data_IF_086046083643
#
_entry.id   IF_086046083643
#
_cell.length_a   1.000
_cell.length_b   1.000
_cell.length_c   1.000
_cell.angle_alpha   90.00
_cell.angle_beta   90.00
_cell.angle_gamma   90.00
#
_symmetry.space_group_name_H-M   'P 1'
#
loop_
_entity.id
_entity.type
_entity.pdbx_description
1 polymer ?
#
# COMPACT_ATOMS: atom_id res chain seq x y z
N UNK A 1 21.94 9.27 1.71
CA UNK A 1 21.86 8.55 3.07
C UNK A 1 22.05 7.02 2.53
N UNK A 2 23.11 6.25 3.46
CA UNK A 2 23.76 5.10 3.52
C UNK A 2 22.55 3.87 3.14
N UNK A 3 22.65 3.13 2.54
CA UNK A 3 21.34 2.03 1.96
C UNK A 3 22.06 0.67 3.43
N UNK A 4 20.71 0.56 4.44
CA UNK A 4 21.09 -0.83 4.81
C UNK A 4 21.83 -1.92 4.13
N UNK A 5 22.76 -2.33 4.62
CA UNK A 5 23.44 -3.90 4.04
C UNK A 5 22.58 -4.97 4.59
N UNK A 6 21.78 -5.33 3.30
CA UNK A 6 21.16 -6.42 3.04
C UNK A 6 21.30 -7.95 2.54
N UNK A 7 21.51 -8.83 2.56
CA UNK A 7 21.29 -10.36 1.84
C UNK A 7 20.25 -9.84 1.08
N UNK A 8 20.94 -10.48 -0.15
CA UNK A 8 19.48 -10.61 -0.91
C UNK A 8 19.67 -12.20 -1.66
N UNK A 9 18.35 -12.95 -1.44
CA UNK A 9 18.54 -14.03 -2.17
C UNK A 9 17.56 -14.39 -3.32
N UNK A 10 18.11 -14.61 -4.64
CA UNK A 10 17.29 -14.32 -5.87
C UNK A 10 16.86 -15.75 -5.68
N UNK A 11 15.23 -16.11 -6.10
CA UNK A 11 14.34 -17.15 -6.01
C UNK A 11 13.88 -17.74 -7.40
N UNK A 12 13.92 -18.39 -7.46
CA UNK A 12 12.71 -18.98 -8.80
C UNK A 12 11.44 -19.32 -8.44
N UNK A 13 10.41 -19.03 -8.38
CA UNK A 13 8.83 -19.46 -8.16
C UNK A 13 8.73 -20.51 -8.69
N UNK A 14 8.34 -22.00 -7.90
CA UNK A 14 8.50 -22.90 -8.25
C UNK A 14 6.99 -23.39 -9.46
N UNK A 15 6.89 -24.73 -10.17
CA UNK A 15 5.89 -24.34 -11.36
C UNK A 15 4.46 -24.26 -10.70
N UNK A 16 4.03 -25.03 -9.75
CA UNK A 16 2.50 -24.82 -9.58
C UNK A 16 2.43 -23.47 -8.39
N UNK A 17 3.51 -22.61 -8.00
CA UNK A 17 3.05 -21.30 -7.72
C UNK A 17 3.10 -19.89 -8.05
N UNK A 18 1.76 -19.48 -7.99
CA UNK A 18 1.27 -18.46 -8.64
C UNK A 18 2.05 -16.81 -7.86
N UNK A 19 2.16 -16.08 -8.89
CA UNK A 19 2.61 -14.86 -8.37
C UNK A 19 1.82 -13.51 -8.63
N UNK A 20 0.56 -14.10 -9.58
CA UNK A 20 -0.81 -13.32 -8.87
C UNK A 20 -1.69 -13.23 -7.90
N UNK A 21 -2.41 -12.75 -7.12
CA UNK A 21 -2.90 -13.22 -6.30
C UNK A 21 -3.99 -12.46 -6.13
N UNK A 22 -5.53 -13.69 -5.80
CA UNK A 22 -6.76 -12.98 -5.50
C UNK A 22 -6.68 -12.09 -4.57
N UNK A 23 -7.38 -10.81 -4.55
CA UNK A 23 -8.05 -10.21 -2.85
C UNK A 23 -8.48 -11.50 -2.29
N UNK A 24 -8.31 -10.60 -0.98
CA UNK A 24 -8.41 -11.85 0.08
C UNK A 24 -9.68 -11.15 0.58
N UNK A 25 -10.57 -12.02 0.85
CA UNK A 25 -12.41 -11.86 0.96
C UNK A 25 -12.77 -10.67 1.69
N UNK A 26 -11.55 -10.10 2.86
CA UNK A 26 -11.78 -9.28 3.41
C UNK A 26 -11.72 -7.46 3.13
N UNK A 27 -10.86 -7.98 2.20
CA UNK A 27 -10.70 -6.53 0.83
C UNK A 27 -12.04 -5.76 0.36
N UNK A 28 -12.28 -6.97 -0.41
CA UNK A 28 -13.67 -6.49 -1.25
C UNK A 28 -14.71 -5.70 -0.32
N UNK A 29 -14.96 -5.99 0.91
CA UNK A 29 -16.03 -5.80 1.63
C UNK A 29 -16.98 -4.53 1.58
N UNK A 30 -15.70 -3.30 1.47
CA UNK A 30 -15.53 -2.05 1.73
C UNK A 30 -15.61 -1.36 0.54
N UNK A 31 -15.06 -2.19 -0.59
CA UNK A 31 -15.56 -1.22 -1.91
C UNK A 31 -15.51 -2.47 -3.10
N UNK A 32 -16.56 -1.93 -3.76
CA UNK A 32 -16.82 -2.84 -5.01
C UNK A 32 -15.27 -3.11 -5.91
N UNK A 33 -14.32 -2.41 -5.85
CA UNK A 33 -13.12 -2.21 -6.78
C UNK A 33 -11.65 -2.95 -5.58
N UNK A 34 -11.87 -3.08 -4.76
CA UNK A 34 -10.86 -3.96 -3.68
C UNK A 34 -11.12 -5.86 -4.14
N UNK A 35 -12.49 -6.17 -4.43
CA UNK A 35 -12.50 -7.50 -5.35
C UNK A 35 -11.66 -7.74 -6.94
N UNK A 36 -11.98 -6.36 -7.51
CA UNK A 36 -11.36 -6.59 -8.39
C UNK A 36 -9.39 -6.23 -8.47
N UNK A 37 -8.77 -6.09 -7.49
CA UNK A 37 -7.83 -5.81 -6.92
C UNK A 37 -6.71 -6.83 -6.53
N UNK A 38 -6.18 -7.81 -7.54
CA UNK A 38 -5.24 -9.04 -7.71
C UNK A 38 -3.73 -8.15 -6.93
N UNK A 39 -3.06 -8.73 -6.22
CA UNK A 39 -1.99 -8.17 -6.10
C UNK A 39 -0.72 -9.14 -6.11
N UNK A 40 0.27 -8.59 -6.67
CA UNK A 40 1.71 -8.99 -7.00
C UNK A 40 2.53 -8.41 -6.65
N UNK A 41 3.66 -9.14 -5.55
CA UNK A 41 4.56 -8.59 -4.92
C UNK A 41 6.16 -9.13 -5.64
N UNK A 42 7.00 -8.35 -6.40
CA UNK A 42 8.55 -8.73 -6.98
C UNK A 42 9.40 -9.30 -6.11
N UNK A 43 8.95 -8.80 -4.45
CA UNK A 43 10.12 -9.14 -3.66
C UNK A 43 9.22 -9.64 -2.36
N UNK A 44 9.65 -10.32 -1.21
CA UNK A 44 9.71 -10.19 0.06
C UNK A 44 10.80 -9.71 0.88
N UNK A 45 10.19 -9.00 2.03
CA UNK A 45 11.09 -8.34 2.52
C UNK A 45 11.26 -6.87 2.16
N UNK A 46 11.56 -5.38 2.75
CA UNK A 46 11.74 -3.99 1.60
C UNK A 46 12.70 -3.23 3.42
N UNK A 47 13.77 -3.18 2.01
CA UNK A 47 14.94 -2.73 2.57
C UNK A 47 14.44 -0.99 2.78
N UNK A 48 13.62 -0.38 3.08
CA UNK A 48 13.13 1.26 2.67
C UNK A 48 13.35 1.16 4.72
N UNK A 49 12.75 0.17 5.00
CA UNK A 49 12.93 0.37 6.63
C UNK A 49 11.92 1.06 7.46
N UNK A 50 10.52 1.54 6.88
CA UNK A 50 9.30 1.78 7.35
C UNK A 50 9.44 1.76 8.61
N UNK A 51 9.40 2.08 10.15
CA UNK A 51 9.48 1.63 11.65
C UNK A 51 7.85 1.17 11.54
N UNK A 52 6.77 1.51 10.78
CA UNK A 52 5.38 1.30 11.27
C UNK A 52 5.14 0.29 10.07
N UNK A 53 5.76 -0.08 8.81
CA UNK A 53 5.43 -1.32 7.82
C UNK A 53 4.55 -2.38 8.28
N UNK A 54 3.56 -2.38 7.73
CA UNK A 54 2.28 -3.35 8.70
C UNK A 54 2.67 -4.64 8.06
N UNK A 55 3.66 -4.82 6.98
CA UNK A 55 3.75 -6.22 5.99
C UNK A 55 5.13 -6.74 6.42
N UNK A 56 5.99 -6.59 7.43
CA UNK A 56 7.01 -7.33 8.34
C UNK A 56 6.62 -7.96 8.92
N UNK A 57 7.08 -9.21 9.09
CA UNK A 57 6.41 -10.43 10.80
C UNK A 57 7.48 -11.08 10.94
N UNK A 58 7.09 -11.84 11.96
CA UNK A 58 8.07 -12.65 12.27
C UNK A 58 8.50 -14.01 11.41
N UNK A 59 7.99 -14.12 10.70
CA UNK A 59 7.62 -15.17 9.92
C UNK A 59 8.29 -14.64 8.40
N UNK A 60 8.14 -13.45 7.92
CA UNK A 60 8.81 -12.84 7.11
C UNK A 60 10.62 -13.29 6.86
N UNK A 61 11.16 -13.94 5.80
CA UNK A 61 12.65 -14.37 5.38
C UNK A 61 13.03 -13.02 5.86
N UNK A 62 14.84 -13.57 6.78
CA UNK A 62 15.55 -12.38 7.63
C UNK A 62 16.06 -11.66 6.35
N UNK A 63 16.30 -11.95 5.10
CA UNK A 63 17.01 -11.31 4.12
C UNK A 63 15.96 -10.69 2.78
N UNK A 64 15.87 -10.07 1.83
CA UNK A 64 15.04 -9.70 1.29
C UNK A 64 15.31 -11.13 -0.31
N UNK A 65 14.26 -11.28 -0.38
CA UNK A 65 13.82 -12.39 -1.64
C UNK A 65 13.53 -11.73 -2.90
N UNK A 66 14.30 -12.02 -3.95
CA UNK A 66 13.90 -11.28 -5.26
C UNK A 66 13.19 -12.47 -6.41
N UNK A 67 12.03 -12.63 -7.01
CA UNK A 67 11.32 -13.39 -7.60
C UNK A 67 11.68 -13.31 -9.05
N UNK A 68 13.30 -14.28 -9.42
CA UNK A 68 13.93 -13.48 -10.46
C UNK A 68 13.12 -14.28 -11.52
N UNK A 69 12.17 -15.10 -11.74
CA UNK A 69 11.38 -15.54 -12.97
C UNK A 69 9.75 -14.94 -12.81
N UNK A 70 9.48 -13.65 -12.06
CA UNK A 70 8.37 -13.32 -11.54
C UNK A 70 7.24 -12.68 -13.03
N UNK A 71 8.22 -12.61 -14.26
CA UNK A 71 8.09 -12.01 -15.64
C UNK A 71 6.92 -13.39 -16.39
N UNK A 72 7.49 -14.28 -15.98
CA UNK A 72 7.28 -15.96 -16.83
C UNK A 72 5.98 -15.96 -16.03
N UNK A 73 5.89 -15.82 -14.75
CA UNK A 73 5.03 -16.48 -13.78
C UNK A 73 3.71 -15.46 -14.17
N UNK A 74 3.80 -14.05 -13.79
CA UNK A 74 2.45 -13.14 -14.59
C UNK A 74 1.96 -13.36 -15.57
N UNK A 75 3.03 -13.98 -16.62
CA UNK A 75 2.10 -14.09 -17.90
C UNK A 75 1.41 -15.34 -18.20
N UNK A 76 1.50 -16.55 -16.89
CA UNK A 76 1.02 -18.12 -17.40
C UNK A 76 -0.22 -17.21 -16.29
N UNK A 77 0.05 -16.61 -15.47
CA UNK A 77 -1.43 -16.48 -14.40
C UNK A 77 -2.18 -15.32 -14.63
N UNK A 78 -1.96 -14.21 -15.78
CA UNK A 78 -2.85 -13.51 -16.47
C UNK A 78 -3.41 -13.89 -17.25
N UNK A 79 -2.72 -15.25 -18.04
CA UNK A 79 -3.43 -16.41 -19.42
C UNK A 79 -4.48 -16.87 -18.78
N UNK A 80 -4.40 -17.46 -17.12
CA UNK A 80 -5.48 -17.99 -16.77
C UNK A 80 -6.72 -17.23 -15.98
N UNK A 81 -6.76 -15.92 -16.09
CA UNK A 81 -7.19 -14.66 -15.65
C UNK A 81 -7.86 -14.34 -16.82
N UNK A 82 -7.94 -14.48 -18.28
CA UNK A 82 -8.44 -14.16 -19.41
C UNK A 82 -9.99 -14.31 -19.29
N UNK A 83 -10.27 -12.60 -19.93
CA UNK A 83 -11.73 -12.74 -19.64
C UNK A 83 -12.58 -12.20 -18.36
N UNK A 84 -11.74 -12.43 -17.20
CA UNK A 84 -11.89 -11.25 -16.54
C UNK A 84 -12.05 -9.71 -16.05
N UNK A 85 -12.36 -8.89 -15.36
CA UNK A 85 -12.33 -7.85 -15.23
C UNK A 85 -10.88 -7.70 -13.86
N UNK A 86 -10.14 -7.40 -14.27
CA UNK A 86 -9.08 -7.35 -13.24
C UNK A 86 -8.51 -6.24 -13.09
N UNK A 87 -7.66 -5.92 -11.77
CA UNK A 87 -6.83 -4.69 -11.51
C UNK A 87 -5.25 -5.57 -10.71
N UNK A 88 -4.15 -4.83 -11.03
CA UNK A 88 -2.92 -5.36 -10.52
C UNK A 88 -2.40 -4.29 -9.78
N UNK A 89 -2.05 -4.60 -8.56
CA UNK A 89 -1.25 -3.57 -7.30
C UNK A 89 0.11 -4.68 -7.31
N UNK A 90 0.66 -4.10 -7.78
CA UNK A 90 2.37 -4.22 -7.51
C UNK A 90 2.66 -3.65 -6.79
N UNK A 91 3.48 -4.42 -5.45
CA UNK A 91 4.36 -3.74 -4.30
C UNK A 91 2.78 -3.80 -2.93
N UNK A 92 1.96 -4.51 -3.17
CA UNK A 92 1.23 -4.31 -2.03
C UNK A 92 1.32 -4.70 0.00
N UNK A 93 3.28 -5.18 -0.07
CA UNK A 93 3.79 -6.21 0.94
C UNK A 93 5.09 -5.31 0.88
N UNK A 94 5.46 -5.14 -0.33
CA UNK A 94 6.83 -4.43 -0.40
C UNK A 94 7.26 -3.42 -1.25
N UNK A 95 8.29 -2.53 -1.11
CA UNK A 95 8.19 -1.39 -2.62
C UNK A 95 8.88 -2.17 -3.78
N UNK A 96 8.12 -2.30 -4.97
CA UNK A 96 8.78 -2.73 -5.87
C UNK A 96 10.32 -2.14 -6.16
N UNK A 97 10.26 -0.97 -5.89
CA UNK A 97 11.06 0.02 -6.19
C UNK A 97 12.57 0.12 -5.22
N UNK A 98 12.26 -0.92 -4.51
CA UNK A 98 13.38 -0.75 -3.03
C UNK A 98 14.77 -0.83 -3.93
N UNK A 99 15.68 -0.82 -3.14
CA UNK A 99 17.18 -0.38 -3.82
C UNK A 99 17.63 -1.54 -4.34
N UNK A 100 17.54 -3.02 -3.81
CA UNK A 100 17.89 -3.65 -4.91
C UNK A 100 17.40 -4.10 -6.47
N UNK A 101 16.05 -3.67 -6.21
CA UNK A 101 15.65 -3.14 -7.24
C UNK A 101 16.39 -2.90 -8.87
N UNK A 102 16.98 -1.30 -8.44
CA UNK A 102 18.05 -0.86 -9.32
C UNK A 102 18.82 -1.52 -10.04
N UNK A 103 19.48 -3.18 -9.03
CA UNK A 103 20.60 -3.90 -9.99
C UNK A 103 19.53 -4.93 -10.48
N UNK A 104 18.56 -5.38 -9.88
CA UNK A 104 17.90 -6.64 -10.54
C UNK A 104 17.00 -6.57 -11.71
N UNK A 105 16.35 -5.50 -11.08
CA UNK A 105 15.10 -5.18 -12.58
C UNK A 105 13.94 -6.33 -12.47
N UNK A 106 13.96 -6.51 -11.67
CA UNK A 106 12.56 -7.96 -11.34
C UNK A 106 11.33 -7.13 -11.37
N UNK A 107 11.35 -5.76 -11.31
CA UNK A 107 9.76 -5.30 -11.10
C UNK A 107 9.72 -4.71 -12.75
N UNK A 108 10.72 -4.30 -13.21
CA UNK A 108 10.97 -3.60 -14.83
C UNK A 108 10.86 -4.87 -15.41
N UNK A 109 11.07 -6.38 -15.38
CA UNK A 109 10.72 -7.33 -16.14
C UNK A 109 9.40 -7.70 -16.21
N UNK A 110 8.56 -7.68 -14.85
CA UNK A 110 7.05 -7.75 -14.57
C UNK A 110 6.48 -6.67 -15.46
N UNK A 111 6.98 -5.29 -15.12
CA UNK A 111 5.65 -4.14 -15.97
C UNK A 111 5.86 -4.61 -17.80
N UNK A 112 6.79 -4.88 -18.27
CA UNK A 112 7.01 -5.77 -19.38
C UNK A 112 5.94 -6.34 -20.17
N UNK A 113 5.42 -7.22 -19.38
CA UNK A 113 4.51 -8.36 -19.17
C UNK A 113 2.96 -7.44 -18.82
N UNK A 114 2.75 -6.55 -18.01
CA UNK A 114 1.40 -6.16 -17.23
C UNK A 114 1.17 -5.01 -18.35
N UNK A 115 1.72 -4.21 -19.05
CA UNK A 115 1.86 -2.92 -19.70
C UNK A 115 0.91 -3.45 -20.91
N UNK A 116 1.16 -4.54 -21.56
CA UNK A 116 0.49 -5.21 -22.85
C UNK A 116 -0.64 -6.22 -22.50
N UNK A 117 -1.06 -6.57 -20.64
CA UNK A 117 -1.91 -7.21 -20.44
C UNK A 117 -2.96 -7.09 -19.71
N UNK A 118 -2.64 -6.20 -18.58
CA UNK A 118 -3.80 -5.66 -17.74
C UNK A 118 -3.79 -4.34 -17.35
N UNK A 119 -4.98 -3.90 -16.24
CA UNK A 119 -4.45 -2.63 -15.86
C UNK A 119 -3.84 -2.95 -14.44
N UNK A 120 -3.05 -2.07 -14.13
CA UNK A 120 -2.15 -2.13 -12.97
C UNK A 120 -1.74 -1.03 -12.08
N UNK A 121 -1.69 -0.59 -11.08
CA UNK A 121 -0.97 0.33 -10.36
C UNK A 121 0.34 -0.55 -9.54
N UNK A 122 1.12 0.71 -9.20
CA UNK A 122 2.02 0.41 -8.18
C UNK A 122 2.04 1.66 -7.25
N UNK A 123 2.04 0.55 -6.21
CA UNK A 123 2.35 1.52 -4.52
C UNK A 123 4.21 1.69 -4.45
N UNK A 124 4.61 2.72 -4.37
CA UNK A 124 5.81 3.01 -4.13
C UNK A 124 6.08 4.28 -3.39
N UNK A 125 7.51 4.48 -2.76
CA UNK A 125 8.10 5.96 -1.98
C UNK A 125 9.42 5.89 -2.89
N UNK A 126 9.54 5.35 -3.65
CA UNK A 126 10.82 5.34 -4.33
C UNK A 126 10.99 6.45 -5.87
N UNK A 127 12.29 7.12 -5.87
CA UNK A 127 12.25 7.78 -6.71
C UNK A 127 13.00 7.06 -8.02
N UNK A 128 13.00 5.92 -7.68
CA UNK A 128 13.64 4.81 -9.32
C UNK A 128 12.74 4.35 -9.51
N UNK A 129 11.16 4.78 -9.61
CA UNK A 129 10.23 4.72 -10.25
C UNK A 129 9.87 5.26 -11.47
N UNK A 130 11.10 6.30 -11.94
CA UNK A 130 11.12 7.57 -13.01
C UNK A 130 12.05 6.86 -14.20
N UNK A 131 12.57 5.66 -13.25
CA UNK A 131 13.18 4.89 -14.05
C UNK A 131 12.88 3.64 -15.55
N UNK A 132 11.31 4.08 -15.18
CA UNK A 132 10.87 2.74 -15.92
C UNK A 132 9.60 3.79 -16.66
N UNK A 133 9.46 4.78 -16.84
CA UNK A 133 8.89 5.83 -17.12
C UNK A 133 8.75 5.50 -18.91
N UNK A 134 9.41 4.96 -19.76
CA UNK A 134 9.59 4.32 -20.85
C UNK A 134 8.62 2.98 -20.95
N UNK A 135 8.00 2.37 -20.06
CA UNK A 135 7.33 1.39 -20.13
C UNK A 135 6.03 1.63 -19.42
N UNK A 136 5.92 2.89 -18.39
CA UNK A 136 4.39 3.13 -17.86
C UNK A 136 4.02 4.01 -18.38
N UNK A 137 4.57 4.69 -19.57
CA UNK A 137 3.96 5.88 -20.18
C UNK A 137 2.79 5.17 -21.34
N UNK A 138 2.92 3.89 -21.75
CA UNK A 138 2.05 2.77 -22.66
C UNK A 138 1.50 1.92 -22.17
N UNK A 139 1.20 2.00 -20.86
CA UNK A 139 0.43 1.08 -19.58
C UNK A 139 -1.02 1.53 -19.92
N UNK A 140 -1.69 1.01 -19.56
CA UNK A 140 -3.22 1.53 -18.56
C UNK A 140 -2.67 1.32 -16.95
N UNK A 141 -2.14 2.13 -16.35
CA UNK A 141 -1.38 1.89 -15.26
C UNK A 141 -1.57 3.46 -14.61
N UNK A 142 -1.45 3.90 -13.03
CA UNK A 142 -0.96 4.89 -12.28
C UNK A 142 0.29 4.22 -11.23
N UNK A 143 0.38 5.48 -10.64
CA UNK A 143 1.10 5.10 -9.70
C UNK A 143 0.97 5.83 -8.33
N UNK A 144 0.56 5.16 -7.19
CA UNK A 144 0.08 5.49 -6.01
C UNK A 144 1.25 5.76 -4.96
N UNK A 145 1.59 6.77 -5.25
CA UNK A 145 3.17 7.20 -4.35
C UNK A 145 2.83 7.74 -3.14
N UNK A 146 4.14 7.12 -1.99
CA UNK A 146 4.07 7.43 -0.82
C UNK A 146 4.04 8.77 -0.27
N UNK A 147 3.70 9.54 0.50
CA UNK A 147 3.93 11.33 0.49
C UNK A 147 3.12 11.87 2.10
N UNK A 148 3.57 11.21 2.77
CA UNK A 148 3.03 10.89 4.26
C UNK A 148 3.36 12.57 5.28
N UNK A 149 4.44 12.99 4.67
CA UNK A 149 4.56 14.60 5.50
C UNK A 149 5.34 15.33 4.42
N UNK A 150 5.21 16.63 5.82
CA UNK A 150 6.67 17.83 4.45
C UNK A 150 7.84 18.07 5.03
N UNK A 151 8.07 17.09 6.48
CA UNK A 151 9.00 17.40 7.47
C UNK A 151 10.24 16.19 7.48
N UNK A 152 11.32 17.12 6.87
CA UNK A 152 12.55 16.12 6.45
C UNK A 152 13.34 15.35 7.56
N UNK A 153 12.80 15.53 9.09
CA UNK A 153 12.95 15.03 10.19
C UNK A 153 12.18 13.73 10.41
N UNK A 154 11.05 13.78 9.89
CA UNK A 154 9.62 12.57 9.57
C UNK A 154 10.39 11.65 9.21
N UNK A 155 11.09 12.21 8.37
CA UNK A 155 11.53 10.69 6.89
C UNK A 155 13.16 10.40 7.90
N UNK A 156 13.79 10.99 8.33
CA UNK A 156 15.02 10.51 9.18
C UNK A 156 14.61 9.42 10.09
N UNK A 157 13.52 9.61 10.59
CA UNK A 157 13.07 9.41 12.04
C UNK A 157 12.07 7.57 11.86
N UNK A 158 11.10 8.19 10.76
CA UNK A 158 10.02 7.08 10.59
C UNK A 158 10.37 6.01 9.10
N UNK A 159 11.06 6.80 8.25
CA UNK A 159 11.20 6.49 7.05
C UNK A 159 12.80 6.41 6.58
N UNK A 160 13.71 5.85 7.21
CA UNK A 160 15.24 6.26 7.19
C UNK A 160 16.17 6.28 5.96
N UNK A 161 15.81 5.29 5.53
CA UNK A 161 16.44 4.96 4.38
C UNK A 161 15.00 4.85 2.29
N UNK A 162 14.44 6.05 2.99
CA UNK A 162 13.65 6.53 1.89
C UNK A 162 13.51 7.90 1.26
N UNK A 163 13.63 8.78 0.06
CA UNK A 163 13.60 10.06 -0.01
C UNK A 163 13.25 10.71 0.34
N UNK A 164 13.30 12.27 0.76
CA UNK A 164 12.47 13.14 1.43
C UNK A 164 11.79 13.89 0.63
N UNK A 165 10.94 14.99 1.19
CA UNK A 165 9.26 15.42 0.62
C UNK A 165 10.22 16.13 -0.88
N UNK A 166 10.94 16.81 -1.09
CA UNK A 166 11.13 16.95 -2.24
C UNK A 166 11.48 16.36 -3.33
N UNK A 167 12.08 15.37 -3.10
CA UNK A 167 12.49 14.36 -3.75
C UNK A 167 11.79 13.83 -4.20
N UNK A 168 10.52 13.09 -3.76
CA UNK A 168 9.08 12.85 -3.64
C UNK A 168 8.43 13.31 -4.50
N UNK A 169 8.52 15.10 -4.43
CA UNK A 169 7.48 15.93 -5.18
C UNK A 169 7.87 16.03 -6.40
N UNK A 170 9.36 15.51 -6.83
CA UNK A 170 10.01 16.26 -7.64
C UNK A 170 9.39 14.84 -9.05
N UNK A 171 9.82 13.79 -8.00
CA UNK A 171 9.19 12.10 -8.67
C UNK A 171 7.92 12.51 -9.18
N UNK A 172 6.78 12.79 -8.54
CA UNK A 172 5.34 12.90 -8.62
C UNK A 172 5.69 14.06 -9.98
N UNK A 173 5.75 15.00 -9.68
CA UNK A 173 5.95 16.33 -10.61
C UNK A 173 6.42 15.34 -12.28
N UNK A 174 7.72 14.67 -12.31
CA UNK A 174 8.46 14.61 -13.30
C UNK A 174 6.95 13.28 -14.11
N UNK A 175 6.73 12.13 -12.95
CA UNK A 175 5.70 11.31 -13.75
C UNK A 175 4.44 11.94 -14.33
N UNK A 176 3.77 13.42 -13.76
CA UNK A 176 2.93 13.76 -14.03
C UNK A 176 2.65 14.34 -15.73
N UNK A 177 4.03 15.38 -15.52
CA UNK A 177 4.72 15.77 -16.85
C UNK A 177 4.55 14.87 -18.14
N UNK A 178 5.08 13.35 -17.28
CA UNK A 178 4.86 12.20 -18.80
C UNK A 178 3.72 11.62 -18.67
N UNK A 179 2.67 12.09 -18.12
CA UNK A 179 0.96 11.50 -18.42
C UNK A 179 0.63 10.71 -17.62
N UNK A 180 1.78 10.00 -16.72
CA UNK A 180 1.48 8.81 -15.82
C UNK A 180 0.45 9.33 -14.90
N UNK A 181 -0.80 9.06 -14.69
CA UNK A 181 -1.22 9.17 -13.52
C UNK A 181 -0.80 8.83 -12.16
N UNK A 182 -0.60 10.16 -11.59
CA UNK A 182 -0.45 9.78 -9.90
C UNK A 182 -1.67 10.11 -8.57
N UNK A 183 -2.13 8.96 -8.07
CA UNK A 183 -2.31 9.40 -6.73
C UNK A 183 -1.52 9.34 -5.55
N UNK A 184 -1.52 10.65 -4.94
CA UNK A 184 -0.82 10.74 -3.78
C UNK A 184 -1.31 10.20 -2.48
N UNK A 185 -0.44 9.10 -1.94
CA UNK A 185 -0.75 8.52 -0.30
C UNK A 185 -0.42 9.70 0.76
N UNK A 186 -1.32 9.94 1.49
CA UNK A 186 -0.90 10.59 2.62
C UNK A 186 -1.58 9.25 3.56
N UNK A 187 -0.11 8.60 3.87
CA UNK A 187 -0.52 7.24 4.67
C UNK A 187 0.66 7.00 5.20
N UNK A 188 1.27 6.33 6.62
CA UNK A 188 -0.20 6.73 7.56
C UNK A 188 0.15 7.95 7.92
N UNK A 189 -1.08 8.61 8.08
CA UNK A 189 -1.16 9.65 8.98
C UNK A 189 -1.01 9.40 10.76
N UNK A 190 0.28 9.52 11.20
CA UNK A 190 0.82 8.95 12.50
C UNK A 190 0.35 10.08 13.67
N UNK A 191 -0.70 10.17 14.46
CA UNK A 191 -1.20 10.75 15.49
C UNK A 191 0.33 11.43 16.44
N UNK A 192 -0.75 12.62 16.43
CA UNK A 192 0.13 13.92 17.23
C UNK A 192 1.45 13.86 16.93
N UNK A 193 2.21 13.23 14.86
CA UNK A 193 3.30 13.31 14.64
C UNK A 193 3.44 13.83 13.30
N UNK A 194 2.02 13.55 12.04
CA UNK A 194 1.64 13.85 10.60
C UNK A 194 0.36 14.39 10.82
N UNK A 195 -0.62 14.66 11.68
CA UNK A 195 -1.68 15.37 11.89
C UNK A 195 -1.70 16.52 11.95
N UNK A 196 -0.91 17.36 11.62
CA UNK A 196 -0.68 18.54 12.21
C UNK A 196 -1.21 19.58 10.78
N UNK A 197 -2.31 20.03 10.98
CA UNK A 197 -3.31 20.73 10.03
C UNK A 197 -2.70 21.83 9.07
N UNK A 198 -1.62 22.72 9.54
CA UNK A 198 -1.19 23.22 8.98
C UNK A 198 -0.08 22.82 7.76
N UNK A 199 0.95 21.39 8.14
CA UNK A 199 1.48 20.88 7.62
C UNK A 199 0.85 20.27 6.77
N UNK A 200 -0.11 19.74 6.94
CA UNK A 200 -1.30 18.85 6.07
C UNK A 200 -2.19 19.71 4.56
N UNK A 201 -2.11 21.14 5.17
CA UNK A 201 -2.42 21.91 4.40
C UNK A 201 -1.37 22.43 3.17
N UNK A 202 -0.04 22.55 3.65
CA UNK A 202 0.68 22.60 2.97
C UNK A 202 0.70 21.73 2.07
N UNK A 203 1.53 20.18 2.34
CA UNK A 203 1.31 19.58 1.93
C UNK A 203 0.55 19.32 0.57
N UNK A 204 -1.23 19.45 1.12
CA UNK A 204 -2.14 19.43 -0.02
C UNK A 204 -2.36 20.71 -1.15
N UNK A 205 -1.83 21.41 -0.65
CA UNK A 205 -1.26 22.94 -1.69
C UNK A 205 -0.42 22.04 -2.84
N UNK A 206 0.92 21.95 -2.21
CA UNK A 206 2.04 21.74 -3.11
C UNK A 206 1.85 20.33 -3.82
N UNK A 207 0.85 19.31 -3.25
CA UNK A 207 0.22 18.60 -4.08
C UNK A 207 -0.52 18.98 -5.56
N UNK A 208 -1.11 19.93 -5.09
CA UNK A 208 -1.96 20.49 -6.23
C UNK A 208 -1.40 21.32 -7.06
N UNK A 209 -0.43 22.31 -6.99
CA UNK A 209 0.17 23.01 -7.78
C UNK A 209 1.05 22.60 -8.44
N UNK A 210 1.65 21.01 -8.36
CA UNK A 210 2.37 20.15 -9.45
C UNK A 210 1.40 19.24 -10.40
N UNK A 211 -0.13 19.45 -9.62
CA UNK A 211 -1.22 18.96 -10.87
C UNK A 211 -1.43 17.76 -10.44
N UNK A 212 -0.87 17.31 -9.37
CA UNK A 212 -1.99 15.94 -8.56
C UNK A 212 -3.79 16.42 -8.41
N UNK A 213 -4.36 15.40 -8.60
CA UNK A 213 -5.79 15.41 -9.00
C UNK A 213 -6.22 15.06 -7.99
N UNK A 214 -5.56 13.57 -7.11
CA UNK A 214 -6.57 12.55 -6.15
C UNK A 214 -5.42 12.81 -4.97
N UNK A 215 -6.00 12.37 -4.03
CA UNK A 215 -4.93 12.19 -2.51
C UNK A 215 -5.70 11.13 -2.34
N UNK A 216 -5.21 10.27 -1.48
CA UNK A 216 -5.98 9.46 -0.81
C UNK A 216 -4.83 9.20 1.15
N UNK A 217 -5.59 9.00 2.03
CA UNK A 217 -5.50 9.36 3.65
C UNK A 217 -5.57 8.20 4.51
N UNK A 218 -4.77 7.48 5.14
CA UNK A 218 -5.30 6.63 6.16
C UNK A 218 -4.61 7.21 7.15
N UNK A 219 -5.29 6.75 8.62
CA UNK A 219 -4.72 7.00 9.88
C UNK A 219 -3.64 5.63 10.28
N UNK A 220 -2.57 5.81 10.62
CA UNK A 220 -1.69 4.38 11.25
C UNK A 220 -2.62 3.57 12.33
N UNK A 221 -2.63 2.42 12.14
CA UNK A 221 -2.92 1.11 12.92
C UNK A 221 -2.11 0.32 13.38
N UNK A 222 -1.76 -0.04 14.29
CA UNK A 222 -0.99 -1.31 15.23
C UNK A 222 -1.76 -2.47 14.91
N UNK A 223 -0.63 -3.52 14.55
CA UNK A 223 -0.83 -5.24 14.73
C UNK A 223 -1.40 -4.92 16.26
N UNK A 224 -1.94 -6.09 16.41
CA UNK A 224 -2.64 -6.57 17.52
C UNK A 224 -1.45 -7.38 18.73
N UNK A 225 -0.51 -7.87 17.75
CA UNK A 225 0.19 -8.60 18.84
C UNK A 225 1.57 -7.82 19.49
N UNK A 226 1.83 -6.27 18.74
CA UNK A 226 2.67 -5.21 18.98
C UNK A 226 3.96 -5.48 18.22
N UNK A 227 3.80 -6.41 17.26
CA UNK A 227 5.36 -6.31 16.49
C UNK A 227 5.31 -5.08 15.84
N UNK A 228 4.69 -4.13 15.34
CA UNK A 228 4.96 -2.78 14.35
C UNK A 228 5.59 -1.90 15.87
N UNK A 229 4.87 -1.83 17.04
CA UNK A 229 5.75 -1.37 17.74
C UNK A 229 6.84 -1.60 18.67
N UNK A 230 6.84 -2.90 19.02
CA UNK A 230 8.10 -3.52 20.03
C UNK A 230 9.35 -4.57 19.54
N UNK A 231 8.87 -4.65 17.77
CA UNK A 231 10.14 -5.13 16.94
C UNK A 231 9.38 -7.03 17.19
N UNK A 232 10.03 -7.84 17.33
CA UNK A 232 10.02 -9.44 17.71
C UNK A 232 11.56 -10.27 17.79
N UNK A 233 11.43 -11.24 18.12
CA UNK A 233 12.92 -11.75 18.34
C UNK A 233 13.57 -11.97 16.38
N UNK A 234 14.66 -11.61 16.45
CA UNK A 234 15.15 -11.90 14.60
C UNK A 234 14.84 -10.64 13.92
N UNK A 235 14.16 -9.71 14.45
CA UNK A 235 13.81 -8.33 14.15
C UNK A 235 15.32 -8.09 13.47
N UNK A 236 15.67 -7.68 11.71
CA UNK A 236 16.87 -6.99 11.61
C UNK A 236 17.43 -5.78 12.42
N UNK A 237 18.56 -5.98 12.85
CA UNK A 237 18.89 -4.81 13.51
C UNK A 237 19.16 -3.68 12.40
N UNK A 238 19.07 -3.63 11.51
CA UNK A 238 18.92 -1.98 10.67
C UNK A 238 17.82 -1.34 10.68
N UNK A 239 16.54 -2.38 11.37
CA UNK A 239 15.02 -2.04 11.23
C UNK A 239 14.76 -1.14 12.64
N UNK A 240 14.31 0.08 12.68
CA UNK A 240 13.80 0.58 13.92
C UNK A 240 12.44 -0.22 14.28
N UNK A 241 11.80 -0.68 15.54
CA UNK A 241 10.65 -0.31 15.71
C UNK A 241 9.79 0.91 15.83
N UNK A 242 8.37 1.21 15.80
CA UNK A 242 8.03 2.46 16.15
C UNK A 242 7.82 3.13 17.24
N UNK A 243 8.19 2.10 18.63
CA UNK A 243 8.93 2.66 19.89
C UNK A 243 9.88 3.54 19.99
N UNK A 244 10.81 2.98 19.21
CA UNK A 244 12.29 3.41 19.32
C UNK A 244 12.37 4.59 18.65
N UNK A 245 11.18 4.81 17.18
CA UNK A 245 11.15 5.83 16.46
C UNK A 245 10.33 7.21 17.19
N UNK A 246 9.47 6.51 17.67
CA UNK A 246 8.06 7.32 18.81
C UNK A 246 9.17 8.03 20.12
N UNK A 247 10.21 7.28 20.55
CA UNK A 247 10.88 7.81 21.16
C UNK A 247 11.99 9.11 20.48
N UNK A 248 12.82 8.55 19.96
CA UNK A 248 13.99 9.24 19.02
C UNK A 248 12.65 10.65 18.74
N UNK A 249 12.08 10.76 18.13
CA UNK A 249 10.73 12.14 17.90
C UNK A 249 10.56 12.76 19.21
N UNK A 250 10.13 12.40 20.27
CA UNK A 250 10.02 12.78 21.73
C UNK A 250 11.27 13.86 22.07
N UNK A 251 12.38 13.08 21.86
CA UNK A 251 13.47 14.18 22.00
C UNK A 251 13.78 15.10 21.37
N UNK A 252 13.25 15.05 19.95
CA UNK A 252 13.38 16.14 18.90
C UNK A 252 12.16 16.89 18.98
N UNK A 253 10.81 17.04 18.88
CA UNK A 253 9.63 17.34 18.95
C UNK A 253 8.52 17.12 20.27
N UNK A 254 9.09 17.38 21.36
CA UNK A 254 8.24 17.18 22.30
C UNK A 254 6.60 16.17 22.73
N UNK A 255 6.66 15.38 22.08
CA UNK A 255 5.68 14.33 21.99
C UNK A 255 5.62 13.30 23.11
N UNK A 256 4.18 13.55 23.76
CA UNK A 256 3.63 12.79 24.63
C UNK A 256 3.59 11.47 24.36
N UNK A 257 4.32 10.35 24.40
CA UNK A 257 4.35 9.33 24.31
C UNK A 257 2.97 8.77 25.22
N UNK A 258 3.08 9.33 26.63
CA UNK A 258 1.52 8.52 27.13
C UNK A 258 0.07 9.08 26.28
N UNK A 259 -0.14 9.81 25.62
CA UNK A 259 -1.14 10.25 25.17
C UNK A 259 -1.50 9.58 23.95
N UNK A 260 -0.49 9.22 23.12
CA UNK A 260 0.32 8.23 22.08
C UNK A 260 -0.15 6.97 22.19
N UNK A 261 -0.23 6.23 23.69
CA UNK A 261 -0.26 5.03 23.85
C UNK A 261 -1.93 4.50 24.35
N UNK A 262 -2.33 5.46 25.21
CA UNK A 262 -4.00 6.07 25.49
C UNK A 262 -4.76 5.62 24.43
N UNK A 263 -4.25 6.62 23.09
CA UNK A 263 -5.04 6.49 21.93
C UNK A 263 -5.41 5.39 21.44
N UNK A 264 -4.58 4.47 21.09
CA UNK A 264 -4.54 3.12 20.67
C UNK A 264 -5.18 1.77 21.95
N UNK A 265 -4.84 2.32 22.68
CA UNK A 265 -5.17 1.15 23.95
C UNK A 265 -6.81 1.24 24.34
N UNK A 266 -7.54 2.90 23.61
CA UNK A 266 -8.86 2.70 23.78
C UNK A 266 -8.85 2.56 22.03
N UNK A 267 -8.42 1.97 21.33
CA UNK A 267 -8.55 2.18 19.69
C UNK A 267 -10.15 0.96 19.66
N UNK A 268 -9.74 0.57 18.46
CA UNK A 268 -10.72 -0.05 17.66
C UNK A 268 -9.93 -1.44 16.69
N UNK A 269 -10.74 -2.74 17.06
CA UNK A 269 -10.22 -3.59 16.02
C UNK A 269 -10.90 -2.94 14.24
N UNK A 270 -10.03 -3.35 13.20
CA UNK A 270 -10.05 -2.71 12.34
C UNK A 270 -9.24 -3.58 11.41
N UNK A 271 -10.02 -4.58 10.75
CA UNK A 271 -9.56 -5.31 9.34
C UNK A 271 -8.68 -6.05 10.26
N UNK A 272 -8.58 -6.79 11.84
CA UNK A 272 -7.27 -7.37 12.08
C UNK A 272 -5.94 -6.72 13.09
N UNK A 273 -6.05 -5.11 12.82
CA UNK A 273 -5.34 -4.05 13.40
C UNK A 273 -6.16 -3.12 14.48
N UNK A 274 -5.68 -2.90 15.14
CA UNK A 274 -5.45 -1.92 16.19
C UNK A 274 -5.70 -0.20 15.81
N UNK A 275 -6.59 0.62 15.15
CA UNK A 275 -6.98 1.74 14.89
C UNK A 275 -7.34 2.81 15.87
N UNK A 276 -6.90 3.98 15.41
CA UNK A 276 -7.25 4.59 16.80
C UNK A 276 -8.93 5.12 17.24
N UNK A 277 -9.23 5.31 17.74
CA UNK A 277 -11.26 5.79 17.89
C UNK A 277 -11.98 6.13 16.84
N UNK A 278 -12.93 5.54 16.76
CA UNK A 278 -13.83 6.63 15.22
C UNK A 278 -13.63 8.01 15.63
N UNK A 279 -14.09 8.36 16.64
CA UNK A 279 -14.26 10.19 16.73
C UNK A 279 -12.73 10.49 16.41
N UNK A 280 -11.15 10.06 16.70
CA UNK A 280 -10.01 10.82 16.60
C UNK A 280 -10.16 10.76 15.03
N UNK A 281 -10.27 9.15 14.00
CA UNK A 281 -10.51 8.82 12.61
C UNK A 281 -11.17 10.00 12.01
N UNK A 282 -12.52 10.31 12.31
CA UNK A 282 -13.57 11.05 11.68
C UNK A 282 -13.13 12.40 11.88
N UNK A 283 -12.54 12.89 12.83
CA UNK A 283 -12.01 14.13 13.32
C UNK A 283 -10.78 14.96 11.75
N UNK A 284 -9.73 14.28 11.92
CA UNK A 284 -8.61 14.51 11.14
C UNK A 284 -8.74 13.73 9.61
N UNK A 285 -9.65 12.67 9.74
CA UNK A 285 -9.98 12.56 8.02
C UNK A 285 -10.79 13.54 7.54
N UNK A 286 -12.29 14.01 8.06
CA UNK A 286 -13.10 14.87 7.74
C UNK A 286 -11.85 16.57 7.42
N UNK A 287 -11.23 16.99 8.44
CA UNK A 287 -10.11 17.57 8.04
C UNK A 287 -9.60 18.12 6.88
N UNK A 288 -8.76 16.76 6.44
CA UNK A 288 -8.01 16.46 5.07
C UNK A 288 -8.90 16.47 4.17
N UNK A 289 -9.93 16.02 4.43
CA UNK A 289 -11.50 15.77 3.18
C UNK A 289 -11.79 17.50 3.03
N UNK A 290 -11.69 18.35 3.94
CA UNK A 290 -12.49 19.67 3.86
C UNK A 290 -10.95 20.35 3.09
N UNK A 291 -9.77 20.51 3.33
CA UNK A 291 -8.59 20.73 2.84
C UNK A 291 -8.25 20.25 1.25
N UNK A 292 -8.78 18.67 1.32
CA UNK A 292 -8.86 18.40 -0.66
C UNK A 292 -9.37 19.54 -1.31
N UNK A 293 -11.03 19.22 -0.71
CA UNK A 293 -11.93 20.50 -1.23
C UNK A 293 -11.40 21.32 -1.68
N UNK A 294 -10.55 22.17 -0.74
CA UNK A 294 -10.04 23.33 -0.74
C UNK A 294 -9.20 23.54 -1.73
N UNK A 295 -8.24 22.95 -2.23
CA UNK A 295 -7.32 22.63 -3.52
C UNK A 295 -7.73 21.98 -4.91
N UNK A 296 -9.46 21.61 -4.81
CA UNK A 296 -10.22 21.06 -5.80
C UNK A 296 -9.37 19.55 -5.71
N UNK A 297 -8.91 18.81 -4.89
CA UNK A 297 -8.76 17.37 -5.48
C UNK A 297 -9.60 16.57 -4.54
N UNK A 298 -9.71 15.50 -5.45
CA UNK A 298 -10.86 14.47 -5.30
C UNK A 298 -9.75 13.77 -4.21
N UNK A 299 -10.80 13.15 -2.98
CA UNK A 299 -10.53 12.51 -2.34
C UNK A 299 -10.90 11.18 -1.48
N UNK A 300 -9.92 10.37 -1.27
CA UNK A 300 -10.24 9.00 -0.87
C UNK A 300 -9.55 8.30 0.65
N UNK A 301 -10.36 7.27 1.50
CA UNK A 301 -9.65 6.76 2.47
C UNK A 301 -10.13 5.52 2.59
N UNK A 302 -9.00 4.43 2.45
CA UNK A 302 -8.84 3.25 2.75
C UNK A 302 -8.85 2.82 3.82
N UNK A 303 -9.89 1.54 3.78
CA UNK A 303 -9.75 0.60 5.26
C UNK A 303 -9.82 1.51 6.48
N UNK A 304 -10.64 2.75 6.41
CA UNK A 304 -11.08 2.79 7.94
C UNK A 304 -12.33 3.46 8.29
N UNK A 305 -13.24 2.32 8.01
CA UNK A 305 -14.25 1.59 8.50
C UNK A 305 -15.12 2.02 6.77
N UNK A 306 -16.94 0.94 7.43
CA UNK A 306 -17.53 1.01 6.11
C UNK A 306 -18.19 2.33 6.12
N UNK A 307 -18.24 3.20 7.25
CA UNK A 307 -19.10 4.75 7.83
C UNK A 307 -18.16 5.46 7.30
N UNK A 308 -16.84 5.96 7.21
CA UNK A 308 -16.57 7.20 6.82
C UNK A 308 -15.88 7.37 5.67
N UNK A 309 -15.94 5.74 4.82
CA UNK A 309 -15.29 5.79 3.74
C UNK A 309 -16.52 5.89 2.91
N UNK A 310 -18.28 5.97 3.46
CA UNK A 310 -19.30 6.24 2.80
C UNK A 310 -19.74 8.00 2.65
N UNK A 311 -19.05 8.46 3.90
CA UNK A 311 -19.31 9.77 4.16
C UNK A 311 -18.09 10.54 3.67
N UNK A 312 -17.20 10.20 3.54
CA UNK A 312 -15.62 11.23 3.42
C UNK A 312 -15.27 10.76 1.81
N UNK A 313 -15.15 10.03 1.06
CA UNK A 313 -14.68 9.82 -0.37
C UNK A 313 -15.12 10.48 -1.13
N UNK A 314 -14.56 11.22 -2.24
CA UNK A 314 -15.35 11.27 -3.28
C UNK A 314 -16.03 10.51 -4.29
N UNK A 315 -17.35 9.91 -3.73
CA UNK A 315 -18.18 9.49 -4.73
C UNK A 315 -18.41 9.62 -5.81
N UNK A 316 -18.74 8.99 -7.14
CA UNK A 316 -19.12 9.61 -8.57
C UNK A 316 -19.53 8.45 -8.66
N UNK A 317 -21.10 8.95 -9.25
CA UNK A 317 -22.33 8.12 -9.60
C UNK A 317 -22.10 6.85 -9.85
N UNK A 318 -23.05 5.82 -9.82
CA UNK A 318 -23.05 4.47 -9.58
C UNK A 318 -22.99 3.89 -10.92
N UNK A 319 -22.98 4.52 -12.26
CA UNK A 319 -22.66 4.08 -13.31
C UNK A 319 -21.12 4.01 -14.12
N UNK A 320 -20.55 4.49 -13.43
CA UNK A 320 -18.91 4.74 -14.19
C UNK A 320 -17.98 4.37 -12.70
N UNK A 321 -17.09 3.51 -12.88
CA UNK A 321 -16.07 3.25 -11.76
C UNK A 321 -15.34 4.43 -11.34
N UNK A 322 -15.70 4.95 -10.46
CA UNK A 322 -15.11 6.02 -10.31
C UNK A 322 -14.88 6.35 -8.85
N UNK A 323 -14.32 4.99 -8.17
CA UNK A 323 -13.54 5.09 -6.88
C UNK A 323 -12.14 5.85 -7.19
N UNK A 324 -12.30 7.21 -6.45
CA UNK A 324 -10.74 8.05 -6.57
C UNK A 324 -9.65 6.80 -6.37
N UNK A 325 -9.37 5.76 -5.75
CA UNK A 325 -8.46 5.07 -5.74
C UNK A 325 -8.19 4.17 -6.90
N UNK A 326 -9.36 4.24 -7.95
CA UNK A 326 -8.85 3.96 -9.32
C UNK A 326 -9.39 4.97 -10.63
N UNK A 327 -8.78 5.89 -11.18
CA UNK A 327 -9.28 7.16 -12.03
C UNK A 327 -9.64 5.83 -13.66
N UNK A 328 -9.15 5.29 -13.51
CA UNK A 328 -9.48 4.52 -15.06
C UNK A 328 -10.30 2.88 -15.24
N UNK A 329 -11.30 2.63 -16.02
CA UNK A 329 -11.69 1.83 -16.55
C UNK A 329 -10.66 1.03 -16.70
N UNK A 330 -10.55 -0.39 -16.11
CA UNK A 330 -9.69 -1.58 -16.32
C UNK A 330 -10.41 -1.91 -17.83
N UNK A 331 -8.89 -1.84 -18.66
CA UNK A 331 -8.53 -3.05 -20.36
C UNK A 331 -9.55 -3.96 -20.26
N UNK A 332 -10.42 -4.43 -20.82
CA UNK A 332 -10.71 -5.81 -20.91
C UNK A 332 -9.38 -6.45 -21.49
N UNK A 333 -9.33 -7.25 -21.17
CA UNK A 333 -7.93 -8.63 -21.40
C UNK A 333 -8.30 -9.12 -22.81
N UNK A 334 -7.37 -8.90 -23.89
CA UNK A 334 -7.99 -9.32 -25.20
C UNK A 334 -8.14 -10.81 -25.06
N UNK A 335 -9.41 -11.07 -25.74
CA UNK A 335 -9.59 -12.59 -26.12
C UNK A 335 -9.04 -12.54 -27.14
N UNK A 336 -8.02 -13.53 -27.29
CA UNK A 336 -7.29 -14.49 -28.51
C UNK A 336 -8.79 -14.69 -29.15
N UNK A 337 -8.53 -14.34 -30.50
CA UNK A 337 -9.33 -14.62 -31.79
C UNK A 337 -9.51 -16.42 -31.05
N UNK A 338 -10.38 -16.66 -31.61
CA UNK A 338 -11.17 -18.49 -31.38
C UNK A 338 -10.37 -18.47 -32.39
N UNK A 339 -9.48 -19.67 -32.47
CA UNK A 339 -9.27 -20.68 -33.05
C UNK A 339 -10.69 -21.55 -32.96
N UNK A 340 -10.79 -22.16 -33.91
CA UNK A 340 -12.48 -22.96 -33.42
C UNK A 340 -11.89 -24.17 -33.33
N UNK A 341 -12.49 -24.92 -32.39
CA UNK A 341 -12.59 -26.64 -31.91
C UNK A 341 -13.36 -26.70 -30.84
N UNK A 342 -14.51 -27.40 -30.48
CA UNK A 342 -14.61 -28.59 -29.96
C UNK A 342 -15.29 -28.89 -28.33
N UNK A 343 -16.35 -29.48 -28.54
CA UNK A 343 -17.30 -29.38 -27.23
C UNK A 343 -16.32 -30.54 -26.20
N UNK A 344 -17.26 -30.30 -25.30
CA UNK A 344 -17.17 -31.55 -23.98
C UNK A 344 -17.63 -30.62 -22.99
N UNK A 345 -18.95 -31.47 -22.58
CA UNK A 345 -19.05 -31.38 -21.09
C UNK A 345 -19.20 -31.95 -20.27
N UNK A 346 -18.77 -31.31 -18.82
CA UNK A 346 -19.44 -31.71 -17.61
C UNK A 346 -19.15 -30.99 -16.75
N UNK A 347 -20.16 -31.11 -15.97
CA UNK A 347 -20.54 -30.66 -14.30
C UNK A 347 -19.70 -30.29 -13.55
N UNK A 348 -20.41 -29.60 -12.09
CA UNK A 348 -19.48 -29.85 -10.96
C UNK A 348 -20.23 -30.18 -9.94
N UNK A 349 -18.91 -30.95 -9.00
CA UNK A 349 -19.45 -31.41 -7.32
C UNK A 349 -19.02 -30.25 -6.47
N UNK A 350 -19.92 -30.24 -5.67
CA UNK A 350 -20.03 -29.24 -4.57
C UNK A 350 -19.41 -30.72 -3.44
N UNK A 351 -19.03 -29.40 -2.47
CA UNK A 351 -18.23 -29.63 -1.03
C UNK A 351 -18.45 -28.48 0.30
N UNK A 352 -18.98 -29.09 0.55
CA UNK A 352 -19.81 -28.42 1.97
C UNK A 352 -18.39 -27.63 2.90
N UNK A 353 -18.14 -26.50 3.41
CA UNK A 353 -17.08 -26.59 4.41
C UNK A 353 -18.44 -25.61 5.58
N UNK A 354 -17.72 -26.64 6.55
CA UNK A 354 -17.49 -26.21 7.84
C UNK A 354 -17.28 -24.94 8.80
N UNK A 355 -18.02 -23.96 9.59
CA UNK A 355 -17.94 -22.91 10.32
C UNK A 355 -16.79 -23.86 11.50
N UNK A 356 -16.04 -22.83 11.89
CA UNK A 356 -15.65 -23.09 13.58
C UNK A 356 -16.45 -22.02 14.46
N UNK A 357 -16.95 -22.37 15.58
CA UNK A 357 -17.16 -21.92 16.85
C UNK A 357 -16.79 -20.75 17.39
N UNK A 358 -17.41 -19.60 18.20
CA UNK A 358 -17.19 -18.98 18.71
C UNK A 358 -16.58 -19.46 20.40
N UNK A 359 -14.89 -18.80 20.49
CA UNK A 359 -14.50 -18.13 21.48
C UNK A 359 -14.33 -16.89 22.10
N UNK A 360 -14.83 -16.79 23.36
CA UNK A 360 -14.51 -15.99 23.95
C UNK A 360 -13.28 -15.30 24.21
N UNK A 361 -13.08 -14.01 24.40
CA UNK A 361 -12.22 -13.19 24.40
C UNK A 361 -11.65 -11.96 25.65
N UNK A 362 -11.67 -13.06 26.45
CA UNK A 362 -10.71 -11.71 27.72
C UNK A 362 -9.31 -12.66 28.20
N UNK A 363 -8.21 -11.42 28.22
CA UNK A 363 -6.86 -11.75 28.79
C UNK A 363 -6.27 -11.82 26.98
N UNK A 364 -5.89 -10.37 26.76
CA UNK A 364 -4.18 -10.06 26.66
C UNK A 364 -4.08 -8.07 26.37
N UNK A 365 -4.07 -7.63 27.83
CA UNK A 365 -4.13 -6.34 27.75
C UNK A 365 -3.09 -5.93 29.37
N UNK A 366 -2.48 -7.40 29.66
CA UNK A 366 -1.54 -6.53 30.11
C UNK A 366 0.65 -6.59 29.69
N UNK A 367 0.74 -6.59 28.60
CA UNK A 367 2.00 -6.53 28.28
C UNK A 367 2.19 -4.86 28.04
N UNK A 368 1.51 -3.84 28.13
CA UNK A 368 1.96 -2.34 28.10
C UNK A 368 2.27 -1.54 28.83
N UNK A 369 2.96 -2.41 29.95
CA UNK A 369 3.55 -2.14 31.08
C UNK A 369 5.00 -2.31 31.30
N UNK A 370 5.82 -1.37 30.77
CA UNK A 370 7.09 -0.93 31.28
C UNK A 370 7.77 -0.16 29.99
#
# INVERSE_FOLDING_TARGET
>A
MEKPVIEVVQRKLRSGERCIHAPKANVGEECYLGRLVYVVNPYERCSLGCCYCYAEWPWSPPHIVAHVNIDVKAMRDLKRLRGKRIIVNVGSATDPYQHVEEDLQVTRRLLKVLVDTATFFIATRSTLVTRDIDILKNGDCWIAFSIPSINDEYYKVFEPYTPKFDERLKVISKLLNEGILVIARISPIIPMITDNLQELDHLLYELSRIGVKHVVADVLKLDRRGYIMNGWEGMPSWKKTLSQALTEWSNVKSLNLKNFNELYENGELLYGYIAPPLNYRAKILSEVRRLADKYKLLYSTCRMGPNLKRELCSWIEQDTIKCACIAKKPKPIMRPKRGGRGGGSSSPNQSSARSPSSQTYSTIISSFKT
#
